data_IF_474124091530
#
_entry.id   IF_474124091530
#
_cell.length_a   1.000
_cell.length_b   1.000
_cell.length_c   1.000
_cell.angle_alpha   90.00
_cell.angle_beta   90.00
_cell.angle_gamma   90.00
#
_symmetry.space_group_name_H-M   'P 1'
#
loop_
_entity.id
_entity.type
_entity.pdbx_description
1 polymer ?
#
# COMPACT_ATOMS: atom_id res chain seq x y z
N UNK A 1 -0.36 -15.44 -15.72
CA UNK A 1 1.45 -15.38 -16.01
C UNK A 1 2.15 -14.43 -15.36
N UNK A 2 3.04 -14.40 -14.47
CA UNK A 2 3.84 -13.51 -13.93
C UNK A 2 4.74 -13.02 -15.06
N UNK A 3 5.22 -11.94 -15.23
CA UNK A 3 6.46 -11.23 -15.94
C UNK A 3 7.88 -10.94 -15.26
N UNK A 4 8.70 -10.84 -15.73
CA UNK A 4 10.64 -10.44 -15.19
C UNK A 4 9.96 -9.38 -14.64
N UNK A 5 9.68 -8.61 -15.46
CA UNK A 5 9.85 -7.01 -15.46
C UNK A 5 8.19 -6.08 -15.21
N UNK A 6 8.06 -5.86 -14.14
CA UNK A 6 6.92 -4.82 -14.07
C UNK A 6 7.02 -3.04 -14.04
N UNK A 7 6.54 -2.54 -14.87
CA UNK A 7 6.75 -0.83 -14.76
C UNK A 7 5.34 0.13 -13.94
N UNK A 8 6.10 0.43 -12.84
CA UNK A 8 5.05 0.86 -11.85
C UNK A 8 3.99 1.89 -12.36
N UNK A 9 4.50 3.10 -13.50
CA UNK A 9 3.70 3.80 -14.30
C UNK A 9 2.24 3.31 -15.26
N UNK A 10 2.83 2.05 -15.21
CA UNK A 10 2.06 1.14 -16.05
C UNK A 10 1.02 0.37 -15.32
N UNK A 11 1.40 -0.36 -14.35
CA UNK A 11 0.44 -0.74 -13.23
C UNK A 11 -0.83 0.16 -12.99
N UNK A 12 0.10 1.53 -12.26
CA UNK A 12 -0.83 2.57 -11.80
C UNK A 12 -2.03 3.32 -12.89
N UNK A 13 -1.57 3.54 -14.41
CA UNK A 13 -2.29 3.10 -15.03
C UNK A 13 -3.10 1.97 -14.88
N UNK A 14 -3.01 1.29 -15.28
CA UNK A 14 -4.27 -0.29 -15.55
C UNK A 14 -5.27 -0.04 -14.23
N UNK A 15 -4.86 0.08 -12.88
CA UNK A 15 -5.75 0.40 -11.85
C UNK A 15 -6.45 1.49 -11.77
N UNK A 16 -5.97 2.35 -11.96
CA UNK A 16 -7.00 3.76 -12.86
C UNK A 16 -8.16 3.38 -13.60
N UNK A 17 -7.59 2.89 -14.81
CA UNK A 17 -8.27 2.87 -15.65
C UNK A 17 -9.58 1.85 -15.89
N UNK A 18 -9.21 0.63 -14.24
CA UNK A 18 -9.74 -0.40 -14.23
C UNK A 18 -10.90 0.14 -12.84
N UNK A 19 -10.42 2.20 -12.53
CA UNK A 19 -11.37 2.18 -11.25
C UNK A 19 -10.84 1.04 -9.75
N UNK A 20 -9.86 0.41 -9.97
CA UNK A 20 -9.24 0.33 -8.71
C UNK A 20 -8.59 0.98 -7.86
N UNK A 21 -8.57 0.92 -6.53
CA UNK A 21 -7.80 2.08 -5.41
C UNK A 21 -6.12 0.86 -5.53
N UNK A 22 -6.40 -0.17 -5.29
CA UNK A 22 -5.60 -1.77 -5.03
C UNK A 22 -5.77 -2.44 -6.31
N UNK A 23 -4.58 -2.41 -6.61
CA UNK A 23 -4.55 -3.64 -8.05
C UNK A 23 -3.38 -4.39 -7.93
N UNK A 24 -3.81 -6.19 -7.57
CA UNK A 24 -2.50 -6.69 -7.54
C UNK A 24 -1.69 -6.77 -8.81
N UNK A 25 -0.72 -7.23 -8.78
CA UNK A 25 0.02 -7.80 -10.44
C UNK A 25 0.98 -8.30 -10.54
N UNK A 26 0.87 -8.97 -9.27
CA UNK A 26 1.98 -10.19 -9.00
C UNK A 26 1.44 -11.02 -7.85
N UNK A 27 1.34 -12.30 -7.89
CA UNK A 27 1.55 -13.45 -7.14
C UNK A 27 1.64 -14.67 -7.28
N UNK A 28 2.59 -14.69 -6.21
CA UNK A 28 3.09 -16.42 -6.13
C UNK A 28 3.17 -16.97 -4.87
N UNK A 29 3.24 -18.30 -4.23
CA UNK A 29 2.34 -18.55 -2.53
C UNK A 29 3.60 -18.03 -1.68
N UNK A 30 4.66 -17.31 -2.00
CA UNK A 30 5.33 -16.91 -0.93
C UNK A 30 5.12 -15.53 -0.60
N UNK A 31 4.67 -14.67 -1.77
CA UNK A 31 4.35 -13.23 -1.81
C UNK A 31 3.51 -12.83 -2.92
N UNK A 32 2.87 -11.39 -2.88
CA UNK A 32 2.16 -10.98 -3.69
C UNK A 32 2.45 -9.21 -3.56
N UNK A 33 2.40 -8.88 -4.95
CA UNK A 33 2.95 -7.10 -4.96
C UNK A 33 1.55 -6.57 -5.92
N UNK A 34 1.18 -5.29 -5.26
CA UNK A 34 -0.21 -4.29 -5.95
C UNK A 34 0.82 -3.12 -5.96
N UNK A 35 -0.49 -2.17 -6.69
CA UNK A 35 -0.18 -1.15 -6.66
C UNK A 35 -1.46 -0.01 -5.82
N UNK A 36 -1.66 0.70 -5.10
CA UNK A 36 -2.34 1.00 -4.51
C UNK A 36 -2.45 2.79 -4.25
N UNK A 37 -3.62 3.79 -5.18
CA UNK A 37 -3.52 4.81 -5.15
C UNK A 37 -4.83 5.32 -4.12
N UNK A 38 -4.29 6.46 -3.60
CA UNK A 38 -5.84 7.41 -3.00
C UNK A 38 -5.45 8.64 -3.09
N UNK A 39 -6.39 9.44 -3.63
CA UNK A 39 -6.42 11.05 -3.60
C UNK A 39 -6.38 11.78 -2.40
N UNK A 40 -6.18 13.10 -2.33
CA UNK A 40 -5.59 13.89 -1.55
C UNK A 40 -7.33 14.15 -1.46
N UNK A 41 -7.10 13.88 0.41
CA UNK A 41 -8.55 14.22 0.84
C UNK A 41 -9.43 13.21 1.43
N UNK A 42 -8.56 11.51 0.18
CA UNK A 42 -9.60 10.94 0.49
C UNK A 42 -9.54 9.93 1.63
N UNK A 43 -10.56 8.92 2.07
CA UNK A 43 -10.19 8.12 3.60
C UNK A 43 -9.60 7.06 3.14
N UNK A 44 -8.85 6.50 3.96
CA UNK A 44 -8.29 4.89 3.38
C UNK A 44 -8.69 4.13 5.28
N UNK A 45 -9.76 3.07 3.96
CA UNK A 45 -10.65 1.98 4.56
C UNK A 45 -10.05 1.14 4.46
N UNK A 46 -8.91 0.55 5.16
CA UNK A 46 -8.62 -0.69 5.18
C UNK A 46 -8.92 -1.37 6.41
N UNK A 47 -8.75 -2.94 6.22
CA UNK A 47 -8.66 -3.45 8.00
C UNK A 47 -7.46 -4.27 7.83
N UNK A 48 -7.06 -4.46 9.06
CA UNK A 48 -5.58 -5.26 9.31
C UNK A 48 -5.85 -6.77 8.04
N UNK A 49 -4.61 -6.83 7.81
CA UNK A 49 -4.39 -8.23 6.69
C UNK A 49 -3.53 -9.16 7.53
N UNK A 50 -3.47 -9.75 6.79
CA UNK A 50 -3.26 -11.71 7.97
C UNK A 50 -1.74 -11.67 7.28
N UNK A 51 -0.91 -10.86 6.64
CA UNK A 51 0.23 -10.97 5.94
C UNK A 51 1.18 -9.93 6.91
N UNK A 52 2.65 -9.80 6.63
CA UNK A 52 3.20 -8.87 6.51
C UNK A 52 3.41 -7.73 5.57
N UNK A 53 3.50 -6.77 5.38
CA UNK A 53 2.82 -5.80 4.74
C UNK A 53 4.28 -5.16 4.21
N UNK A 54 4.92 -4.56 3.39
CA UNK A 54 5.72 -3.31 3.05
C UNK A 54 4.69 -2.36 1.87
N UNK A 55 4.62 -0.64 1.98
CA UNK A 55 4.66 0.22 1.41
C UNK A 55 6.28 0.57 0.96
N UNK A 56 6.28 0.90 -0.43
CA UNK A 56 7.17 2.28 -0.69
C UNK A 56 6.12 3.44 -1.97
N UNK A 57 6.32 4.22 -0.80
CA UNK A 57 6.04 5.84 -1.31
C UNK A 57 6.49 6.36 -2.64
N UNK A 58 5.68 5.59 -3.68
CA UNK A 58 6.27 6.18 -5.20
C UNK A 58 6.26 7.78 -5.38
N UNK A 59 5.10 8.62 -4.97
CA UNK A 59 4.58 9.68 -4.97
C UNK A 59 3.75 10.01 -3.81
N UNK A 60 3.35 11.40 -4.00
CA UNK A 60 2.48 11.91 -2.89
C UNK A 60 2.89 11.95 -1.42
N UNK A 61 2.12 12.40 -0.66
CA UNK A 61 2.26 13.01 0.39
C UNK A 61 1.11 12.75 1.88
N UNK A 62 1.38 12.45 3.11
CA UNK A 62 0.29 12.71 3.88
C UNK A 62 0.52 12.17 5.26
N UNK A 63 -0.10 11.22 6.17
CA UNK A 63 0.20 10.80 7.35
C UNK A 63 -0.39 9.49 6.99
N UNK A 64 0.70 8.74 8.13
CA UNK A 64 0.39 7.24 8.30
C UNK A 64 0.29 6.80 9.73
N UNK A 65 -0.82 6.20 10.49
CA UNK A 65 -1.35 5.50 11.61
C UNK A 65 -0.60 4.81 11.81
N UNK A 66 -0.28 3.58 12.52
CA UNK A 66 0.02 2.61 13.08
C UNK A 66 -0.60 2.19 14.26
N UNK A 67 -1.49 0.80 14.71
CA UNK A 67 -1.99 0.87 16.47
C UNK A 67 -1.36 -0.84 16.68
N UNK A 68 -0.62 -1.01 17.66
CA UNK A 68 -0.20 -2.56 18.02
C UNK A 68 -0.21 -2.27 19.70
N UNK A 69 0.32 -2.89 20.21
CA UNK A 69 0.90 -3.44 21.52
C UNK A 69 1.36 -2.24 22.00
N UNK A 70 2.04 -1.43 21.28
CA UNK A 70 2.49 -0.72 21.99
C UNK A 70 2.30 0.82 22.06
N UNK A 71 0.88 0.80 21.05
CA UNK A 71 -0.18 2.61 20.98
C UNK A 71 0.04 2.62 19.94
N UNK A 72 -0.67 3.72 19.70
CA UNK A 72 -0.35 4.28 18.16
C UNK A 72 0.76 5.42 18.10
N UNK A 73 1.12 5.08 16.69
CA UNK A 73 2.26 6.33 16.57
C UNK A 73 1.64 6.65 15.25
N UNK A 74 1.93 7.77 14.51
CA UNK A 74 1.76 8.87 13.70
C UNK A 74 3.21 9.49 13.16
N UNK A 75 2.95 8.83 11.89
CA UNK A 75 4.09 9.73 10.78
C UNK A 75 3.82 10.23 9.87
N UNK A 76 4.72 11.32 8.96
CA UNK A 76 4.51 12.12 7.99
C UNK A 76 5.17 11.37 6.91
N UNK A 77 4.25 11.21 5.92
CA UNK A 77 5.01 10.12 4.84
C UNK A 77 5.18 10.84 3.62
N UNK A 78 6.25 10.68 2.44
CA UNK A 78 6.44 11.11 1.44
C UNK A 78 7.26 10.51 0.64
N UNK A 79 7.89 10.84 -0.86
CA UNK A 79 8.16 10.00 -2.23
C UNK A 79 9.58 8.95 -1.18
N UNK A 80 9.99 7.61 -1.79
CA UNK A 80 11.10 7.51 -1.09
C UNK A 80 11.13 6.51 0.35
N UNK A 81 9.66 6.90 0.98
CA UNK A 81 9.71 6.06 2.25
C UNK A 81 9.07 4.47 2.12
N UNK A 82 9.87 3.66 3.29
CA UNK A 82 9.14 2.55 3.10
C UNK A 82 8.67 2.34 4.51
N UNK A 83 7.35 1.57 4.80
CA UNK A 83 6.73 1.50 5.52
C UNK A 83 6.74 -0.05 5.73
N UNK A 84 7.14 -0.58 7.06
CA UNK A 84 6.71 -1.81 7.32
C UNK A 84 5.09 -1.79 8.25
N UNK A 85 4.03 -2.81 8.08
CA UNK A 85 3.68 -3.39 8.70
C UNK A 85 3.03 -5.21 8.81
N UNK A 86 3.33 -5.23 10.59
CA UNK A 86 3.74 -6.46 10.72
C UNK A 86 2.05 -6.65 10.26
N UNK A 87 2.17 -8.40 10.32
CA UNK A 87 0.80 -9.46 10.03
C UNK A 87 -0.09 -8.50 11.22
N UNK A 88 -1.27 -8.41 11.09
CA UNK A 88 -2.96 -7.88 12.14
C UNK A 88 -2.78 -7.13 12.48
N UNK A 89 -1.92 -5.87 12.34
CA UNK A 89 -1.30 -4.39 12.90
C UNK A 89 -2.33 -3.81 12.16
N UNK A 90 -3.13 -3.10 12.92
CA UNK A 90 -4.24 -1.77 12.54
C UNK A 90 -3.40 -0.56 11.74
N UNK A 91 -3.55 0.21 10.71
CA UNK A 91 -2.81 0.77 10.06
C UNK A 91 -3.82 1.35 8.87
N UNK A 92 -3.66 2.77 8.66
CA UNK A 92 -4.15 3.94 8.08
C UNK A 92 -3.34 4.61 7.57
N UNK A 93 -3.75 5.60 6.62
CA UNK A 93 -3.03 6.96 6.04
C UNK A 93 -4.26 7.67 5.91
N UNK A 94 -4.00 8.99 6.45
CA UNK A 94 -4.91 10.16 6.63
C UNK A 94 -4.26 11.27 6.39
N UNK A 95 -4.95 12.32 6.36
CA UNK A 95 -4.28 13.64 6.12
C UNK A 95 -3.55 13.35 4.97
N UNK A 96 -4.23 13.04 3.55
CA UNK A 96 -3.59 13.07 2.45
C UNK A 96 -3.45 14.21 1.57
N UNK A 97 -2.20 14.76 1.63
CA UNK A 97 -2.38 16.14 1.03
C UNK A 97 -1.83 16.19 -0.37
N UNK A 98 -0.97 15.61 -0.86
CA UNK A 98 -1.03 14.97 -2.41
C UNK A 98 -1.69 13.69 -2.56
N UNK A 99 -2.22 13.55 -4.11
CA UNK A 99 -2.64 12.03 -4.22
C UNK A 99 -1.19 11.07 -4.49
N UNK A 100 -1.53 9.97 -3.29
CA UNK A 100 -0.57 9.18 -2.84
C UNK A 100 -0.28 7.78 -4.04
N UNK A 101 0.57 7.58 -4.42
CA UNK A 101 0.55 6.41 -5.40
C UNK A 101 2.03 5.42 -4.32
N UNK A 102 1.19 4.22 -3.61
CA UNK A 102 2.36 3.42 -3.44
C UNK A 102 2.66 1.90 -4.41
N UNK A 103 3.55 1.55 -4.00
CA UNK A 103 3.83 0.05 -4.43
C UNK A 103 3.78 -0.89 -2.73
N UNK A 104 2.94 -1.90 -3.13
CA UNK A 104 2.68 -2.75 -1.86
C UNK A 104 3.39 -4.37 -2.18
N UNK A 105 3.69 -4.75 -0.95
CA UNK A 105 3.95 -6.18 -0.63
C UNK A 105 3.72 -6.78 0.14
N UNK A 106 2.83 -7.52 0.36
CA UNK A 106 3.05 -9.09 1.16
C UNK A 106 3.42 -10.21 1.04
N UNK A 107 3.61 -10.60 2.19
CA UNK A 107 4.79 -11.78 2.59
C UNK A 107 3.81 -12.79 3.39
N UNK A 108 3.05 -14.03 3.32
CA UNK A 108 3.06 -15.21 2.04
C UNK A 108 2.09 -13.79 1.18
N UNK A 109 1.80 -14.46 0.12
CA UNK A 109 0.73 -13.48 -0.77
C UNK A 109 -0.42 -13.49 -0.13
N UNK A 110 -1.09 -12.42 -0.50
CA UNK A 110 -2.25 -11.23 0.38
C UNK A 110 -3.71 -12.57 0.13
N UNK A 111 -4.57 -12.44 1.55
CA UNK A 111 -5.25 -13.35 1.15
C UNK A 111 -6.64 -12.80 1.81
N UNK A 112 -7.88 -13.10 1.19
CA UNK A 112 -9.38 -11.99 1.55
C UNK A 112 -9.32 -12.29 3.19
#
# INVERSE_FOLDING_TARGET
MNQDIYRIDEQQARGAALGKLYMEFLRVPSMSAGVYALKAGATDAQSPHKEDEIYYVVRGRGRFRITDAAGAREHAVGPGDVLFVAARVAHQFFDITEDIELLVFFAPAETE
#
